data_IF_477653883031
#
_entry.id   IF_477653883031
#
_cell.length_a   1.000
_cell.length_b   1.000
_cell.length_c   1.000
_cell.angle_alpha   90.00
_cell.angle_beta   90.00
_cell.angle_gamma   90.00
#
_symmetry.space_group_name_H-M   'P 1'
#
loop_
_entity.id
_entity.type
_entity.pdbx_description
1 polymer ?
#
# COMPACT_ATOMS: atom_id res chain seq x y z
N UNK A 1 -12.88 5.06 7.02
CA UNK A 1 -13.59 6.04 6.71
C UNK A 1 -15.06 5.70 6.21
N UNK A 2 -15.43 6.16 7.24
CA UNK A 2 -17.22 6.38 6.30
C UNK A 2 -17.31 7.29 5.22
N UNK A 3 -18.21 6.95 4.38
CA UNK A 3 -18.96 7.63 3.77
C UNK A 3 -18.94 9.18 4.18
N UNK A 4 -19.29 9.55 5.29
CA UNK A 4 -19.89 10.72 6.04
C UNK A 4 -18.71 11.65 6.41
N UNK A 5 -17.50 10.62 6.33
CA UNK A 5 -16.24 11.10 7.03
C UNK A 5 -15.82 10.87 8.66
N UNK A 6 -16.50 10.04 8.87
CA UNK A 6 -16.34 10.06 9.92
C UNK A 6 -15.21 8.60 10.42
N UNK A 7 -13.93 8.42 11.53
CA UNK A 7 -13.12 7.74 11.75
C UNK A 7 -13.36 7.16 12.57
N UNK A 8 -12.77 6.15 12.45
CA UNK A 8 -12.78 4.98 13.98
C UNK A 8 -11.13 4.95 14.33
N UNK A 9 -10.58 5.60 15.52
CA UNK A 9 -9.46 5.40 16.18
C UNK A 9 -9.83 5.25 17.68
N UNK A 10 -8.43 4.17 18.00
CA UNK A 10 -8.05 3.35 18.94
C UNK A 10 -8.57 4.92 20.17
N UNK A 11 -9.33 4.14 21.16
CA UNK A 11 -9.51 5.42 22.34
C UNK A 11 -8.60 6.20 22.87
N UNK A 12 -7.17 5.40 23.01
CA UNK A 12 -6.04 5.98 23.39
C UNK A 12 -5.19 6.71 22.65
N UNK A 13 -5.73 7.30 21.70
CA UNK A 13 -4.47 8.09 20.33
C UNK A 13 -4.05 8.99 20.83
N UNK A 14 -5.06 10.17 21.92
CA UNK A 14 -4.49 11.24 22.13
C UNK A 14 -3.64 10.65 23.27
N UNK A 15 -3.62 9.57 24.37
CA UNK A 15 -2.95 9.54 25.40
C UNK A 15 -1.44 9.38 24.87
N UNK A 16 -1.62 7.83 23.86
CA UNK A 16 -0.52 7.52 23.43
C UNK A 16 0.64 8.81 22.69
N UNK A 17 -0.22 9.49 21.90
CA UNK A 17 0.73 10.77 21.72
C UNK A 17 1.08 11.82 22.24
N UNK A 18 -0.04 12.12 23.36
CA UNK A 18 0.77 13.22 24.76
C UNK A 18 2.11 12.39 25.23
N UNK A 19 2.14 10.59 25.61
CA UNK A 19 3.19 9.91 26.73
C UNK A 19 4.49 10.69 25.80
N UNK A 20 4.05 10.46 24.56
CA UNK A 20 5.26 9.87 23.59
C UNK A 20 5.84 11.66 23.36
N UNK A 21 5.41 12.97 23.92
CA UNK A 21 5.25 14.32 23.60
C UNK A 21 5.55 14.40 21.95
N UNK A 22 4.78 14.04 21.24
CA UNK A 22 4.63 13.95 19.40
C UNK A 22 3.25 14.70 19.27
N UNK A 23 2.47 14.96 20.58
CA UNK A 23 0.97 15.22 20.56
C UNK A 23 1.09 16.67 19.64
N UNK A 24 0.14 16.82 18.36
CA UNK A 24 -0.09 18.16 17.72
C UNK A 24 -1.57 18.19 17.81
N UNK A 25 -2.13 19.04 18.17
CA UNK A 25 -4.07 19.06 18.09
C UNK A 25 -4.13 20.23 19.07
N UNK A 26 -5.67 20.14 19.15
CA UNK A 26 -6.44 20.73 20.27
C UNK A 26 -6.83 20.12 21.47
N UNK A 27 -6.47 19.74 22.63
CA UNK A 27 -7.02 19.26 23.15
C UNK A 27 -8.40 19.30 23.84
N UNK A 28 -8.62 20.87 23.76
CA UNK A 28 -10.09 21.19 23.98
C UNK A 28 -11.17 20.70 23.44
N UNK A 29 -11.16 20.96 22.12
CA UNK A 29 -11.56 20.34 20.98
C UNK A 29 -11.66 18.84 20.87
N UNK A 30 -10.49 18.32 21.43
CA UNK A 30 -10.19 16.85 20.60
C UNK A 30 -10.30 16.67 19.29
N UNK A 31 -9.41 17.62 18.70
CA UNK A 31 -8.76 18.01 17.93
C UNK A 31 -6.88 17.13 17.71
N UNK A 32 -7.11 16.23 16.64
CA UNK A 32 -5.33 15.62 16.30
C UNK A 32 -5.05 16.05 15.07
N UNK A 33 -4.11 16.27 14.84
CA UNK A 33 -3.54 16.43 13.65
C UNK A 33 -2.35 15.16 13.76
N UNK A 34 -3.10 13.65 13.15
CA UNK A 34 -2.22 12.53 13.03
C UNK A 34 -1.11 12.49 12.37
N UNK A 35 -1.00 13.28 10.93
CA UNK A 35 0.19 13.34 10.17
C UNK A 35 1.08 14.14 11.52
N UNK A 36 1.06 15.24 11.96
CA UNK A 36 2.28 16.15 12.49
C UNK A 36 2.20 15.21 14.13
N UNK A 37 1.70 14.40 14.40
CA UNK A 37 1.50 14.01 15.71
C UNK A 37 2.04 12.06 15.79
N UNK A 38 2.30 11.34 14.25
CA UNK A 38 2.68 10.25 14.24
C UNK A 38 3.51 9.83 13.13
N UNK A 39 3.35 10.54 12.37
CA UNK A 39 4.94 10.79 11.40
C UNK A 39 6.22 10.96 11.88
N UNK A 40 7.20 10.43 10.74
CA UNK A 40 8.49 10.86 11.69
C UNK A 40 8.74 12.38 11.46
N UNK A 41 9.71 13.01 12.17
CA UNK A 41 9.85 14.65 12.20
C UNK A 41 10.73 15.24 10.50
N UNK A 42 11.23 14.06 10.30
CA UNK A 42 11.78 14.07 9.01
C UNK A 42 11.97 13.12 7.92
N UNK A 43 11.12 13.47 6.78
CA UNK A 43 10.86 12.06 6.09
C UNK A 43 12.14 12.18 5.08
N UNK A 44 12.63 10.66 4.98
CA UNK A 44 13.88 10.68 3.74
C UNK A 44 13.45 11.06 2.36
N UNK A 45 14.02 11.44 1.62
CA UNK A 45 13.93 11.54 -0.01
C UNK A 45 13.12 10.34 -0.83
N UNK A 46 13.30 8.95 -0.06
CA UNK A 46 12.45 7.87 -0.53
C UNK A 46 11.11 7.95 -0.20
N UNK A 47 10.75 8.08 1.40
CA UNK A 47 9.92 8.07 1.26
C UNK A 47 9.17 9.42 1.04
N UNK A 48 9.52 10.13 0.82
CA UNK A 48 8.87 11.78 0.22
C UNK A 48 8.58 11.04 -1.09
N UNK A 49 9.70 11.13 -1.92
CA UNK A 49 8.81 10.23 -3.41
C UNK A 49 7.62 9.58 -3.42
N UNK A 50 7.99 8.32 -2.48
CA UNK A 50 6.62 7.54 -2.42
C UNK A 50 5.54 8.25 -2.34
N UNK A 51 5.59 9.12 -1.26
CA UNK A 51 4.04 9.86 -0.39
C UNK A 51 4.20 10.82 -2.24
N UNK A 52 4.61 11.51 -2.45
CA UNK A 52 4.39 12.28 -3.55
C UNK A 52 3.82 11.75 -4.67
N UNK A 53 4.73 10.49 -5.58
CA UNK A 53 4.24 9.90 -6.54
C UNK A 53 2.82 9.36 -6.11
N UNK A 54 2.90 8.76 -4.70
CA UNK A 54 0.83 7.90 -4.60
C UNK A 54 0.08 9.41 -4.61
N UNK A 55 0.11 10.25 -4.25
CA UNK A 55 -0.91 11.68 -3.73
C UNK A 55 -1.12 11.71 -5.48
N UNK A 56 0.23 11.96 -6.27
CA UNK A 56 -0.29 12.22 -7.65
C UNK A 56 -0.44 11.11 -8.54
N UNK A 57 -0.71 9.87 -8.26
CA UNK A 57 -1.58 9.29 -9.21
C UNK A 57 -2.79 9.13 -9.25
N UNK A 58 -3.59 9.85 -7.78
CA UNK A 58 -4.59 10.14 -7.52
C UNK A 58 -5.19 11.58 -7.69
N UNK A 59 -4.59 12.43 -7.68
CA UNK A 59 -4.65 13.64 -7.93
C UNK A 59 -3.56 14.24 -8.72
N UNK A 60 -3.48 14.31 -9.80
CA UNK A 60 -2.65 14.59 -10.79
C UNK A 60 -2.16 16.72 -10.24
N UNK A 61 -3.06 16.95 -10.33
CA UNK A 61 -3.01 18.79 -9.90
C UNK A 61 -2.35 18.70 -8.26
N UNK A 62 -2.41 17.82 -7.44
CA UNK A 62 -1.87 18.07 -6.54
C UNK A 62 -0.41 18.98 -5.98
N UNK A 63 -0.74 20.44 -4.68
CA UNK A 63 0.22 21.16 -5.11
C UNK A 63 0.84 20.98 -3.37
N UNK A 64 1.94 20.90 -3.10
CA UNK A 64 2.38 20.17 -2.30
C UNK A 64 3.09 21.87 -1.72
N UNK A 65 2.99 22.19 -0.23
CA UNK A 65 3.97 23.24 0.37
C UNK A 65 4.82 23.13 1.32
N UNK A 66 6.05 22.80 1.16
CA UNK A 66 6.64 22.24 2.09
C UNK A 66 6.82 20.92 2.24
N UNK A 67 7.41 20.49 3.20
CA UNK A 67 7.34 18.93 3.53
C UNK A 67 5.77 18.53 4.46
N UNK A 68 5.03 19.34 4.39
CA UNK A 68 3.71 18.83 5.41
C UNK A 68 2.97 18.10 4.44
N UNK A 69 2.88 17.32 4.25
CA UNK A 69 1.64 16.03 3.45
C UNK A 69 0.59 16.05 3.97
N UNK A 70 -0.73 16.11 3.59
CA UNK A 70 -1.72 15.96 4.52
C UNK A 70 -2.28 14.61 4.83
N UNK A 71 -2.66 13.87 5.95
CA UNK A 71 -3.00 12.46 6.39
C UNK A 71 -4.07 11.81 5.48
N UNK A 72 -5.07 12.84 4.92
CA UNK A 72 -5.79 12.71 3.73
C UNK A 72 -5.98 13.36 2.48
N UNK A 73 -5.98 12.75 1.84
CA UNK A 73 -5.92 13.35 0.07
C UNK A 73 -7.09 13.65 -0.58
N UNK A 74 -7.68 14.07 -1.06
CA UNK A 74 -9.01 13.86 -2.30
C UNK A 74 -8.48 13.55 -3.38
N UNK A 75 -9.32 12.97 -4.34
CA UNK A 75 -8.54 12.38 -5.74
C UNK A 75 -9.72 12.79 -6.35
N UNK A 76 -8.99 13.22 -7.78
CA UNK A 76 -9.87 13.57 -8.63
C UNK A 76 -10.34 13.01 -9.87
N UNK A 77 -10.20 11.64 -9.11
CA UNK A 77 -11.48 10.24 -9.85
C UNK A 77 -11.70 9.35 -8.96
N UNK A 78 -12.90 8.66 -9.55
CA UNK A 78 -13.22 7.43 -8.54
C UNK A 78 -11.94 6.50 -8.61
N UNK A 79 -11.80 5.71 -7.78
CA UNK A 79 -10.63 4.80 -7.49
C UNK A 79 -11.13 3.68 -7.80
N UNK A 80 -11.12 2.89 -9.12
CA UNK A 80 -11.09 1.75 -9.21
C UNK A 80 -10.35 0.55 -8.51
N UNK A 81 -10.57 -0.44 -8.45
CA UNK A 81 -9.56 -1.96 -8.19
C UNK A 81 -8.83 -1.98 -9.60
N UNK A 82 -8.33 -1.63 -10.50
CA UNK A 82 -6.97 -1.57 -11.58
C UNK A 82 -6.20 -0.65 -10.91
N UNK A 83 -7.13 0.73 -10.78
CA UNK A 83 -6.14 1.68 -10.08
C UNK A 83 -5.14 1.31 -8.70
N UNK A 84 -6.02 0.86 -8.17
CA UNK A 84 -5.42 0.40 -6.56
C UNK A 84 -3.89 -0.73 -6.98
N UNK A 85 -4.38 -1.53 -7.68
CA UNK A 85 -3.69 -2.91 -8.36
C UNK A 85 -2.29 -1.72 -9.30
N UNK A 86 -2.40 -0.81 -9.94
CA UNK A 86 -1.66 -0.22 -10.48
C UNK A 86 -0.72 0.75 -9.59
N UNK A 87 -1.89 1.08 -8.24
CA UNK A 87 -0.63 1.47 -7.21
C UNK A 87 0.31 1.23 -6.58
N UNK A 88 0.44 -0.30 -6.45
CA UNK A 88 0.43 -1.04 -5.62
C UNK A 88 2.05 -1.33 -6.33
N UNK A 89 1.98 -1.46 -7.83
CA UNK A 89 3.23 -1.45 -9.22
C UNK A 89 3.71 0.18 -9.80
N UNK A 90 3.64 1.21 -9.03
CA UNK A 90 4.13 2.18 -9.21
C UNK A 90 6.04 2.34 -8.45
N UNK A 91 6.12 2.96 -10.16
CA UNK A 91 7.70 3.21 -9.31
C UNK A 91 8.23 4.34 -9.70
N UNK A 92 7.37 5.35 -8.99
CA UNK A 92 7.73 6.64 -9.24
C UNK A 92 7.29 7.26 -10.37
N UNK A 93 6.73 6.94 -11.66
CA UNK A 93 6.72 7.33 -12.66
C UNK A 93 5.29 8.75 -12.81
N UNK A 94 4.65 8.67 -12.06
CA UNK A 94 4.09 10.02 -11.55
C UNK A 94 4.46 11.25 -11.22
N UNK A 95 5.80 11.14 -10.56
CA UNK A 95 6.67 12.33 -10.52
C UNK A 95 8.02 12.20 -11.22
N UNK A 96 7.51 11.73 -12.27
CA UNK A 96 9.04 11.97 -13.83
C UNK A 96 10.51 11.13 -13.46
N UNK A 97 10.08 10.64 -11.95
CA UNK A 97 11.41 9.60 -12.06
C UNK A 97 10.95 7.95 -12.11
N UNK A 98 12.06 7.39 -12.42
CA UNK A 98 12.07 6.07 -12.44
C UNK A 98 12.84 5.58 -11.48
N UNK A 99 12.64 5.00 -10.19
CA UNK A 99 13.40 4.44 -9.17
C UNK A 99 13.88 3.21 -9.49
N UNK A 100 14.65 2.52 -9.04
CA UNK A 100 15.30 1.34 -8.79
C UNK A 100 15.07 -0.13 -8.59
N UNK A 101 13.63 -0.53 -8.55
CA UNK A 101 13.57 -1.61 -8.26
C UNK A 101 14.28 -2.56 -7.34
N UNK A 102 15.32 -2.69 -7.39
CA UNK A 102 16.73 -3.46 -6.82
C UNK A 102 16.95 -2.25 -5.76
N UNK A 103 16.68 -1.05 -5.38
CA UNK A 103 17.28 -0.46 -4.47
C UNK A 103 18.33 -0.18 -4.35
N UNK A 104 18.94 -0.15 -5.41
CA UNK A 104 19.98 -0.10 -5.40
C UNK A 104 20.98 1.80 -5.73
N UNK A 105 19.62 2.50 -5.44
CA UNK A 105 19.43 3.79 -5.77
C UNK A 105 19.52 4.26 -4.28
N UNK A 106 19.07 5.90 -4.19
CA UNK A 106 18.74 6.32 -3.28
C UNK A 106 17.04 6.77 -2.81
N UNK A 107 16.36 6.05 -3.91
CA UNK A 107 14.84 6.22 -3.69
C UNK A 107 14.52 4.72 -4.23
N UNK A 108 13.44 4.62 -2.94
CA UNK A 108 12.74 3.12 -3.44
C UNK A 108 11.61 3.25 -3.70
N UNK A 109 11.08 2.79 -4.76
CA UNK A 109 9.17 2.50 -5.43
C UNK A 109 8.38 2.44 -4.60
N UNK A 110 7.37 2.69 -5.06
CA UNK A 110 5.88 2.00 -3.97
C UNK A 110 5.94 0.53 -4.36
N UNK A 111 5.93 0.02 -5.68
CA UNK A 111 6.39 -1.18 -6.01
C UNK A 111 7.84 -1.46 -6.42
N UNK A 112 8.43 -2.72 -5.35
CA UNK A 112 9.90 -3.04 -5.22
C UNK A 112 10.32 -4.22 -4.83
N UNK A 113 11.33 -4.91 -5.10
CA UNK A 113 11.26 -6.22 -5.26
C UNK A 113 11.51 -7.02 -3.11
N UNK A 114 11.43 -5.93 -2.66
CA UNK A 114 11.29 -6.56 -1.23
C UNK A 114 9.96 -6.78 -0.57
N UNK A 115 9.71 -6.07 -1.31
CA UNK A 115 7.55 -6.33 -0.96
C UNK A 115 7.34 -7.77 -0.77
N UNK A 116 7.27 -8.21 0.37
CA UNK A 116 7.03 -9.41 0.78
C UNK A 116 5.21 -9.85 0.20
N UNK A 117 4.40 -8.69 0.44
CA UNK A 117 3.26 -9.08 -0.40
C UNK A 117 2.68 -7.65 -0.47
N UNK A 118 1.28 -7.56 -1.44
CA UNK A 118 0.49 -6.92 -1.28
C UNK A 118 -1.21 -7.09 -1.57
N UNK A 119 -1.82 -6.50 -0.94
CA UNK A 119 -3.57 -6.77 -0.65
C UNK A 119 -4.00 -5.67 -1.08
N UNK A 120 -5.32 -5.94 -1.14
CA UNK A 120 -5.98 -5.07 -1.34
C UNK A 120 -7.89 -5.80 -1.22
N UNK A 121 -8.02 -5.12 -0.44
CA UNK A 121 -9.43 -5.30 0.31
C UNK A 121 -10.74 -4.43 -0.61
N UNK A 122 -11.49 -5.25 -1.66
CA UNK A 122 -12.24 -4.44 -2.50
C UNK A 122 -13.93 -5.15 -1.50
N UNK A 123 -14.53 -3.72 -0.85
CA UNK A 123 -15.56 -4.20 -0.48
C UNK A 123 -16.63 -3.58 -1.48
N UNK A 124 -17.80 -3.83 -2.10
CA UNK A 124 -18.11 -3.74 -2.54
C UNK A 124 -19.82 -2.57 -2.18
N UNK A 125 -19.97 -2.04 -2.30
CA UNK A 125 -21.08 -1.16 -1.82
C UNK A 125 -22.65 -1.87 -1.41
N UNK A 126 -22.67 -3.27 -2.35
CA UNK A 126 -23.80 -4.10 -2.39
C UNK A 126 -23.23 -5.43 -1.14
N UNK A 127 -21.92 -5.39 -0.39
CA UNK A 127 -21.28 -5.78 0.24
C UNK A 127 -22.54 -6.55 1.38
N UNK A 128 -22.69 -8.11 2.07
CA UNK A 128 -23.48 -8.61 3.01
C UNK A 128 -22.51 -9.58 3.64
N UNK A 129 -23.36 -10.24 4.88
CA UNK A 129 -22.47 -10.59 5.55
C UNK A 129 -21.75 -12.55 4.95
N UNK A 130 -22.78 -12.44 3.89
CA UNK A 130 -22.19 -13.59 2.95
C UNK A 130 -21.58 -13.65 2.36
N UNK A 131 -21.46 -12.26 1.61
CA UNK A 131 -20.33 -11.96 0.56
C UNK A 131 -19.64 -10.26 1.14
N UNK A 132 -18.80 -10.41 1.81
CA UNK A 132 -18.30 -9.26 2.94
C UNK A 132 -17.43 -8.52 1.86
N UNK A 133 -16.56 -9.08 0.69
CA UNK A 133 -16.36 -8.67 -0.30
C UNK A 133 -14.92 -9.49 -0.62
N UNK A 134 -13.74 -8.96 -1.55
CA UNK A 134 -12.59 -10.07 -1.64
C UNK A 134 -11.56 -9.36 -1.37
N UNK A 135 -10.66 -9.95 -0.91
CA UNK A 135 -9.24 -9.85 -1.00
C UNK A 135 -8.24 -10.13 -1.79
N UNK A 136 -7.69 -9.48 -2.57
CA UNK A 136 -6.71 -9.81 -3.86
C UNK A 136 -5.19 -9.52 -3.58
N UNK A 137 -4.61 -10.42 -3.41
CA UNK A 137 -3.06 -10.81 -2.73
C UNK A 137 -2.18 -11.05 -3.96
N UNK A 138 -1.21 -10.09 -3.67
CA UNK A 138 0.06 -10.80 -4.43
C UNK A 138 1.22 -11.22 -3.73
N UNK A 139 1.65 -12.79 -4.31
CA UNK A 139 2.79 -12.54 -2.82
C UNK A 139 4.09 -12.41 -3.31
N UNK A 140 5.15 -11.94 -2.83
CA UNK A 140 6.41 -11.34 -3.46
C UNK A 140 5.90 -10.16 -3.92
N UNK A 141 6.59 -9.49 -4.77
CA UNK A 141 6.48 -8.32 -5.36
C UNK A 141 5.69 -8.18 -6.21
N UNK A 142 4.81 -7.13 -6.11
CA UNK A 142 3.34 -6.83 -6.68
C UNK A 142 4.32 -6.79 -8.59
N UNK A 143 5.07 -6.55 -8.82
CA UNK A 143 5.84 -5.70 -10.03
C UNK A 143 5.79 -7.54 -11.13
N UNK A 144 6.13 -8.30 -10.38
CA UNK A 144 6.15 -9.68 -10.61
C UNK A 144 5.17 -10.84 -10.68
N UNK A 145 4.31 -10.48 -9.95
CA UNK A 145 3.26 -11.37 -9.06
C UNK A 145 1.88 -11.29 -9.56
N UNK A 146 0.89 -11.66 -9.81
CA UNK A 146 -0.45 -11.48 -9.91
C UNK A 146 -1.18 -11.25 -9.03
N UNK A 147 -2.22 -10.54 -8.70
CA UNK A 147 -3.27 -10.49 -7.63
C UNK A 147 -4.02 -11.96 -7.78
N UNK A 148 -4.13 -12.65 -6.77
CA UNK A 148 -4.99 -13.88 -6.68
C UNK A 148 -6.28 -13.13 -5.66
N UNK A 149 -7.79 -13.46 -6.16
CA UNK A 149 -8.87 -13.34 -5.46
C UNK A 149 -9.00 -14.76 -4.38
N UNK A 150 -8.89 -13.54 -3.03
CA UNK A 150 -9.51 -14.47 -1.86
C UNK A 150 -10.94 -14.40 -1.11
N UNK A 151 -11.49 -15.48 -1.38
CA UNK A 151 -13.23 -14.95 -0.61
C UNK A 151 -13.44 -15.45 1.01
N UNK A 152 -13.66 -14.40 1.99
CA UNK A 152 -13.95 -14.63 3.05
C UNK A 152 -14.77 -16.11 3.08
N UNK A 153 -15.58 -16.49 2.85
CA UNK A 153 -16.12 -17.63 2.96
C UNK A 153 -16.02 -18.88 1.99
N UNK A 154 -14.68 -19.02 1.25
CA UNK A 154 -14.05 -20.32 0.66
C UNK A 154 -13.38 -21.13 1.80
N UNK A 155 -14.40 -22.11 1.92
CA UNK A 155 -14.21 -23.22 2.98
C UNK A 155 -12.71 -24.03 2.45
N UNK A 156 -11.90 -24.00 1.08
CA UNK A 156 -10.89 -24.59 0.62
C UNK A 156 -9.87 -23.25 0.19
N UNK A 157 -8.69 -23.27 0.73
CA UNK A 157 -7.88 -22.37 -0.12
C UNK A 157 -7.92 -22.69 -1.52
N UNK A 158 -7.43 -21.64 -1.89
CA UNK A 158 -7.01 -22.19 -3.49
C UNK A 158 -5.84 -22.91 -3.54
N UNK A 159 -5.68 -24.34 -3.86
CA UNK A 159 -4.41 -25.40 -3.37
C UNK A 159 -3.37 -24.77 -4.13
N UNK A 160 -3.33 -23.90 -5.30
CA UNK A 160 -1.89 -23.18 -5.72
C UNK A 160 -1.23 -21.75 -4.96
N UNK A 161 -2.06 -21.56 -4.17
CA UNK A 161 -1.87 -20.36 -3.41
C UNK A 161 -1.29 -20.77 -1.77
N UNK A 162 -1.31 -22.16 -1.83
CA UNK A 162 -0.70 -22.84 -0.42
C UNK A 162 0.28 -23.18 -0.75
N UNK A 163 0.99 -23.08 0.54
CA UNK A 163 2.67 -23.46 0.33
C UNK A 163 2.63 -24.29 1.74
N UNK A 164 1.97 -25.61 1.76
CA UNK A 164 2.17 -26.49 3.16
C UNK A 164 3.42 -26.41 4.00
N UNK A 165 4.55 -26.71 3.07
CA UNK A 165 5.49 -27.12 4.14
C UNK A 165 6.58 -26.51 3.59
N UNK A 166 6.87 -25.47 2.79
CA UNK A 166 8.25 -24.16 2.52
C UNK A 166 8.89 -25.16 1.88
N UNK A 167 8.52 -26.06 0.89
CA UNK A 167 9.22 -26.44 -0.26
C UNK A 167 9.10 -26.05 -1.78
N UNK A 168 9.58 -26.53 -2.49
CA UNK A 168 9.33 -25.84 -3.80
C UNK A 168 8.36 -26.27 -4.08
N UNK A 169 6.81 -26.02 -5.00
CA UNK A 169 6.04 -26.26 -5.35
C UNK A 169 5.67 -25.72 -6.67
N UNK A 170 5.84 -26.45 -7.97
CA UNK A 170 5.29 -26.01 -9.57
C UNK A 170 4.15 -25.40 -9.64
N UNK A 171 3.08 -26.18 -8.66
CA UNK A 171 1.76 -25.50 -8.93
C UNK A 171 1.73 -24.55 -7.65
N UNK A 172 2.65 -24.07 -7.02
CA UNK A 172 2.23 -22.93 -6.29
C UNK A 172 2.54 -21.19 -6.35
N UNK A 173 1.46 -20.21 -6.51
CA UNK A 173 1.26 -19.18 -7.27
C UNK A 173 2.43 -18.30 -6.32
N UNK A 174 2.76 -18.71 -5.45
CA UNK A 174 4.16 -18.40 -4.52
C UNK A 174 5.49 -18.19 -5.27
N UNK A 175 5.52 -19.56 -5.86
CA UNK A 175 6.77 -20.43 -6.01
C UNK A 175 7.14 -19.76 -7.56
N UNK A 176 6.15 -19.87 -8.05
CA UNK A 176 5.62 -19.36 -9.42
C UNK A 176 6.17 -17.85 -9.73
N UNK A 177 5.68 -17.01 -8.67
CA UNK A 177 5.72 -15.22 -8.68
C UNK A 177 7.35 -15.23 -8.20
N UNK A 178 7.85 -16.05 -7.70
CA UNK A 178 9.46 -16.35 -7.10
C UNK A 178 10.25 -16.62 -8.18
N UNK A 179 9.82 -17.29 -8.92
CA UNK A 179 10.84 -17.79 -10.25
C UNK A 179 10.59 -17.00 -10.97
N UNK A 180 9.47 -16.58 -11.46
CA UNK A 180 9.41 -15.00 -12.27
C UNK A 180 10.02 -13.78 -12.05
N UNK A 181 10.38 -13.66 -10.40
CA UNK A 181 11.57 -12.29 -10.19
C UNK A 181 12.92 -12.70 -10.26
N UNK A 182 13.00 -14.05 -10.01
CA UNK A 182 14.50 -14.60 -10.39
C UNK A 182 14.95 -14.60 -11.80
N UNK A 183 14.02 -14.83 -12.39
CA UNK A 183 13.92 -14.59 -13.91
C UNK A 183 14.25 -13.43 -14.64
N UNK A 184 13.32 -12.17 -14.09
CA UNK A 184 13.67 -10.77 -14.51
C UNK A 184 15.18 -10.45 -14.10
N UNK A 185 15.37 -10.55 -12.64
CA UNK A 185 16.75 -10.34 -11.74
C UNK A 185 17.88 -11.02 -12.93
N UNK A 186 17.66 -12.29 -13.17
CA UNK A 186 18.73 -12.76 -14.14
C UNK A 186 18.99 -12.04 -15.32
N UNK A 187 18.13 -11.61 -16.17
CA UNK A 187 18.35 -11.31 -17.30
C UNK A 187 18.20 -9.73 -17.21
N UNK A 188 18.51 -8.94 -16.17
CA UNK A 188 18.46 -7.56 -16.21
C UNK A 188 19.61 -6.70 -16.90
N UNK A 189 20.50 -7.30 -16.61
CA UNK A 189 21.99 -6.89 -16.90
C UNK A 189 21.90 -6.92 -18.41
N UNK A 190 21.23 -7.79 -19.21
CA UNK A 190 21.55 -7.72 -20.59
C UNK A 190 20.31 -6.51 -21.49
#
# INVERSE_FOLDING_TARGET
ISEDGNYIYSKDIFKVATDAKTFKGDELTRTIDLYSSYALPELSESTESRVCSGIKQFNPDAKFEGDVYPFLQTTSKKITLADAMAFTRNRLETINQVADDLGRGNLYPIGNRNTMEAHIYHVPSTATEENPGTMWLALGSPLTSPFVPYYPNQNSGIAQAQNENNEFNEDSVYWLAMDTLFMIEYNRDE
#
